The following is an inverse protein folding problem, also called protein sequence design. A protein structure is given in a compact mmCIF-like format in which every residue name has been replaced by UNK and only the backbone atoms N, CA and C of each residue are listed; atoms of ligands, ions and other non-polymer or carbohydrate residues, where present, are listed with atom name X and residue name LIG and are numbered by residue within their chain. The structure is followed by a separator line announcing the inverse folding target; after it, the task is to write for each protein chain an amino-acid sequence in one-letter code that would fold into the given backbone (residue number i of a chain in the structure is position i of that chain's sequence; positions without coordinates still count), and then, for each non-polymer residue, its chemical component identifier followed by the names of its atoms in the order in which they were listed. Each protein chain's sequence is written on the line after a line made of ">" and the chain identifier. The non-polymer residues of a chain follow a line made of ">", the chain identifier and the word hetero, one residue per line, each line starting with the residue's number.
data_IF_346031963198
#
_entry.id   IF_346031963198
#
_cell.length_a   1.000
_cell.length_b   1.000
_cell.length_c   1.000
_cell.angle_alpha   90.00
_cell.angle_beta   90.00
_cell.angle_gamma   90.00
#
_symmetry.space_group_name_H-M   'P 1'
#
loop_
_entity.id
_entity.type
_entity.pdbx_description
1 polymer ?
#
# COMPACT_ATOMS: atom_id res chain seq x y z
N UNK A 1 -3.44 -9.25 9.39
CA UNK A 1 -2.95 -8.81 10.55
C UNK A 1 -2.42 -7.27 10.37
N UNK A 2 -2.60 -6.21 11.39
CA UNK A 2 -2.82 -4.68 11.29
C UNK A 2 -1.16 -4.22 10.64
N UNK A 3 -1.35 -3.02 10.82
CA UNK A 3 -0.32 -2.43 9.90
C UNK A 3 1.06 -2.30 11.45
N UNK A 4 0.09 -1.68 12.62
CA UNK A 4 0.55 -1.74 13.55
C UNK A 4 1.53 -2.77 14.62
N UNK A 5 0.82 -3.88 14.61
CA UNK A 5 1.12 -5.51 14.95
C UNK A 5 2.30 -6.14 13.79
N UNK A 6 2.25 -5.88 12.57
CA UNK A 6 3.65 -6.47 11.70
C UNK A 6 4.75 -5.35 12.23
N UNK A 7 4.40 -4.41 12.57
CA UNK A 7 5.84 -3.51 12.82
C UNK A 7 6.47 -3.60 14.21
N UNK A 8 5.27 -3.54 15.69
CA UNK A 8 5.95 -4.10 16.51
C UNK A 8 6.17 -5.53 16.35
N UNK A 9 6.37 -6.17 15.73
CA UNK A 9 7.03 -7.61 15.76
C UNK A 9 8.12 -7.76 14.58
N UNK A 10 8.23 -6.65 14.12
CA UNK A 10 9.88 -6.41 13.02
C UNK A 10 9.50 -6.85 11.78
N UNK A 11 8.11 -6.99 11.59
CA UNK A 11 8.43 -7.38 10.54
C UNK A 11 8.22 -6.35 8.76
N UNK A 12 6.99 -5.52 9.44
CA UNK A 12 7.21 -4.13 8.55
C UNK A 12 8.30 -2.69 8.75
N UNK A 13 9.17 -2.74 8.22
CA UNK A 13 10.36 -2.20 8.35
C UNK A 13 10.02 -0.78 8.68
N UNK A 14 9.25 -0.35 7.88
CA UNK A 14 8.59 1.56 8.47
C UNK A 14 6.97 1.20 8.91
N UNK A 15 6.62 2.35 9.60
CA UNK A 15 5.15 2.38 10.01
C UNK A 15 4.74 3.84 10.28
N UNK A 16 3.62 4.52 8.97
CA UNK A 16 3.37 5.65 9.07
C UNK A 16 2.01 5.79 9.84
N UNK A 17 1.93 6.66 11.19
CA UNK A 17 1.20 6.46 11.92
C UNK A 17 0.77 7.84 12.05
N UNK A 18 -0.12 8.03 13.54
CA UNK A 18 -0.53 9.54 13.80
C UNK A 18 -1.29 9.17 15.51
N UNK A 19 -0.99 9.89 16.38
CA UNK A 19 -1.26 10.02 17.58
C UNK A 19 -3.12 9.62 17.74
N UNK A 20 -3.66 8.85 16.99
CA UNK A 20 -4.50 8.24 17.03
C UNK A 20 -4.70 6.91 17.33
N UNK A 21 -3.58 6.28 16.49
CA UNK A 21 -3.20 4.83 17.32
C UNK A 21 -3.23 4.57 18.55
N UNK A 22 -4.22 3.37 18.84
CA UNK A 22 -4.30 3.03 19.86
C UNK A 22 -2.40 3.07 20.94
N UNK A 23 -1.56 1.95 20.24
CA UNK A 23 -0.22 2.44 21.11
C UNK A 23 0.48 3.37 20.52
N UNK A 24 0.23 4.30 20.24
CA UNK A 24 1.15 5.56 19.49
C UNK A 24 2.12 6.15 20.71
N UNK A 25 1.78 6.39 22.24
CA UNK A 25 2.79 6.18 23.25
C UNK A 25 4.52 5.20 22.99
N UNK A 26 4.00 3.91 22.76
CA UNK A 26 4.99 2.80 22.55
C UNK A 26 5.63 3.09 21.51
N UNK A 27 4.97 3.59 19.99
CA UNK A 27 5.61 3.66 18.98
C UNK A 27 6.44 4.84 19.15
N UNK A 28 6.49 6.21 19.98
CA UNK A 28 7.34 6.97 20.43
C UNK A 28 9.17 6.46 20.86
N UNK A 29 8.62 5.30 21.44
CA UNK A 29 10.20 4.69 21.44
C UNK A 29 10.51 4.59 20.37
N UNK A 30 9.94 3.88 19.58
CA UNK A 30 11.18 4.12 18.36
C UNK A 30 11.92 5.39 17.32
N UNK A 31 12.76 4.91 16.85
CA UNK A 31 13.20 6.17 15.97
C UNK A 31 12.01 6.56 14.60
N UNK A 32 12.16 8.18 14.69
CA UNK A 32 10.53 8.49 14.18
C UNK A 32 11.05 9.91 13.43
N UNK A 33 10.79 10.14 12.07
CA UNK A 33 10.48 11.54 11.65
C UNK A 33 9.49 11.97 11.61
N UNK A 34 8.73 13.05 11.78
CA UNK A 34 7.52 14.11 11.75
C UNK A 34 7.21 14.97 10.69
N UNK A 35 8.34 15.12 10.41
CA UNK A 35 8.58 16.33 9.15
C UNK A 35 8.20 15.80 7.94
N UNK A 36 7.71 14.81 7.19
CA UNK A 36 7.20 14.14 6.01
C UNK A 36 6.07 14.16 5.74
N UNK A 37 5.74 15.42 6.08
CA UNK A 37 4.31 16.27 6.49
C UNK A 37 3.22 16.04 5.16
N UNK A 38 2.25 15.62 4.43
CA UNK A 38 1.14 16.44 4.26
C UNK A 38 0.36 16.14 5.88
N UNK A 39 -0.18 17.15 6.05
CA UNK A 39 -1.05 17.40 6.99
C UNK A 39 -2.39 16.18 6.47
N UNK A 40 -2.73 15.27 7.01
CA UNK A 40 -3.89 14.07 6.25
C UNK A 40 -5.32 14.43 7.06
N UNK A 41 -6.32 14.21 6.63
CA UNK A 41 -7.59 14.71 7.19
C UNK A 41 -8.03 13.18 7.51
N UNK A 42 -9.04 13.33 8.85
CA UNK A 42 -9.57 11.66 8.86
C UNK A 42 -10.87 12.17 9.16
N UNK A 43 -11.45 11.48 7.55
CA UNK A 43 -13.29 11.86 8.03
C UNK A 43 -13.94 11.44 8.27
N UNK A 44 -13.06 10.44 9.37
CA UNK A 44 -14.48 9.80 10.77
C UNK A 44 -13.94 10.89 11.90
N UNK A 45 -13.43 11.52 11.83
CA UNK A 45 -13.32 12.18 12.68
C UNK A 45 -13.14 13.83 12.68
N UNK A 46 -12.85 13.95 11.29
CA UNK A 46 -13.16 15.53 10.62
C UNK A 46 -12.50 16.78 11.24
N UNK A 47 -10.84 15.74 11.47
CA UNK A 47 -9.53 16.58 11.96
C UNK A 47 -8.75 16.52 10.94
N UNK A 48 -7.51 17.47 11.64
CA UNK A 48 -6.17 17.13 10.62
C UNK A 48 -5.25 16.54 11.75
N UNK A 49 -4.29 15.49 11.09
CA UNK A 49 -3.16 15.31 11.87
C UNK A 49 -1.97 14.94 11.18
N UNK A 50 -1.25 15.42 12.39
CA UNK A 50 0.60 14.84 12.05
C UNK A 50 0.65 13.43 11.37
N UNK A 51 1.05 13.38 10.41
CA UNK A 51 1.93 11.98 10.23
C UNK A 51 3.05 12.05 10.54
N UNK A 52 3.61 10.73 11.33
CA UNK A 52 4.81 9.87 11.89
C UNK A 52 5.07 8.81 11.41
N UNK A 53 6.44 9.11 10.78
CA UNK A 53 6.78 7.64 10.07
C UNK A 53 7.88 6.84 11.21
N UNK A 54 7.61 5.85 11.41
CA UNK A 54 8.30 5.41 12.34
C UNK A 54 9.39 4.14 11.47
N UNK A 55 10.09 3.98 12.31
CA UNK A 55 11.52 3.02 11.84
C UNK A 55 12.04 1.83 12.93
N UNK A 56 11.88 0.80 12.49
CA UNK A 56 12.78 -0.21 13.45
C UNK A 56 14.03 0.39 13.95
N UNK A 57 14.61 0.57 13.22
CA UNK A 57 16.65 1.44 13.77
C UNK A 57 16.72 2.50 13.28
N UNK A 58 17.48 3.09 14.68
CA UNK A 58 18.19 4.37 13.67
C UNK A 58 18.98 4.69 12.20
N UNK A 59 19.78 3.65 12.22
CA UNK A 59 20.16 3.28 11.04
C UNK A 59 18.89 3.67 9.69
N UNK A 60 17.92 2.60 9.38
CA UNK A 60 17.09 3.06 8.78
C UNK A 60 16.25 4.17 8.44
N UNK A 61 15.88 5.04 10.08
CA UNK A 61 15.84 6.25 9.59
C UNK A 61 16.41 7.45 8.63
N UNK A 62 18.28 6.86 9.30
CA UNK A 62 19.58 7.78 8.73
C UNK A 62 19.40 7.31 7.68
N UNK A 63 19.28 6.52 6.87
CA UNK A 63 19.30 6.01 5.32
C UNK A 63 18.70 6.88 4.90
N UNK A 64 16.93 6.43 5.18
CA UNK A 64 15.94 7.20 4.71
C UNK A 64 16.22 8.88 4.36
N UNK A 65 16.85 9.27 5.75
CA UNK A 65 17.06 10.37 5.43
C UNK A 65 17.81 11.11 4.27
N UNK A 66 19.02 10.72 3.89
CA UNK A 66 20.16 10.23 3.49
C UNK A 66 19.68 10.10 1.75
N UNK A 67 18.76 9.17 1.45
CA UNK A 67 18.04 8.88 0.58
C UNK A 67 17.27 10.03 -0.13
N UNK A 68 16.48 11.14 1.17
CA UNK A 68 15.52 11.70 1.05
C UNK A 68 16.78 13.14 0.14
N UNK A 69 17.31 13.46 0.75
CA UNK A 69 18.24 14.18 0.12
C UNK A 69 19.28 14.25 -1.04
N UNK A 70 19.72 13.05 -1.36
CA UNK A 70 20.44 12.50 -2.26
C UNK A 70 19.21 12.79 -3.93
N UNK A 71 18.10 12.42 -3.48
CA UNK A 71 17.46 12.71 -4.38
C UNK A 71 16.61 14.23 -4.65
N UNK A 72 17.37 14.52 -3.47
CA UNK A 72 16.66 16.33 -3.71
C UNK A 72 15.22 16.35 -3.20
N UNK A 73 14.87 15.89 -2.93
CA UNK A 73 13.38 15.60 -2.12
C UNK A 73 13.07 17.00 -1.22
N UNK A 74 12.61 18.20 -1.58
CA UNK A 74 11.91 19.16 -0.70
C UNK A 74 10.71 19.17 -0.23
N UNK A 75 9.83 18.34 -1.09
CA UNK A 75 8.32 18.99 -0.65
C UNK A 75 7.63 17.12 -0.99
N UNK A 76 6.52 16.92 -0.18
CA UNK A 76 6.06 15.95 -0.15
C UNK A 76 5.03 16.00 -1.44
N UNK A 77 4.89 16.92 -1.97
CA UNK A 77 4.13 17.03 -2.94
C UNK A 77 5.13 16.49 -4.34
N UNK A 78 6.69 16.20 -3.94
CA UNK A 78 7.26 15.78 -5.36
C UNK A 78 6.99 14.03 -5.10
N UNK A 79 6.39 13.57 -6.14
CA UNK A 79 6.09 12.58 -7.11
C UNK A 79 7.25 11.25 -6.87
N UNK A 80 8.60 11.50 -6.10
CA UNK A 80 9.38 10.89 -5.64
C UNK A 80 10.01 10.95 -4.42
N UNK A 81 9.13 11.47 -3.44
CA UNK A 81 8.50 11.61 -2.08
C UNK A 81 7.73 10.38 -1.95
N UNK A 82 6.82 10.55 -2.44
CA UNK A 82 5.45 9.26 -2.23
C UNK A 82 6.16 8.17 -2.92
N UNK A 83 6.76 8.01 -4.21
CA UNK A 83 7.47 6.86 -4.00
C UNK A 83 8.62 6.33 -3.32
N UNK A 84 9.16 7.20 -2.73
CA UNK A 84 10.28 6.53 -1.35
C UNK A 84 9.64 6.21 -0.41
N UNK A 85 7.88 6.89 0.16
CA UNK A 85 7.36 6.76 0.87
C UNK A 85 7.31 5.27 0.68
N UNK A 86 6.33 5.29 -0.57
CA UNK A 86 6.18 3.81 -0.39
C UNK A 86 7.08 2.71 -0.38
N UNK A 87 8.31 3.00 -0.90
CA UNK A 87 9.27 1.66 -0.95
C UNK A 87 9.56 1.23 0.74
N UNK A 88 9.70 2.68 1.45
CA UNK A 88 10.39 2.83 2.93
C UNK A 88 9.17 1.80 3.76
N UNK A 89 8.12 2.09 3.40
CA UNK A 89 6.33 1.18 3.98
C UNK A 89 6.82 -0.50 3.64
N UNK A 90 7.45 -0.89 2.71
CA UNK A 90 7.58 -2.22 2.21
C UNK A 90 6.60 -2.52 1.65
N UNK A 91 5.74 -1.73 0.98
CA UNK A 91 5.06 -2.21 -0.85
C UNK A 91 5.78 -2.57 -1.58
N UNK A 92 5.11 -3.80 -2.61
CA UNK A 92 5.70 -3.83 -3.22
C UNK A 92 6.15 -2.60 -4.86
N UNK A 93 7.14 -2.67 -5.42
CA UNK A 93 7.38 -1.73 -6.65
C UNK A 93 6.03 -0.97 -7.19
N UNK A 94 5.34 -2.32 -7.23
CA UNK A 94 4.92 -2.43 -9.09
C UNK A 94 3.40 -1.64 -8.08
N UNK A 95 2.97 -1.84 -6.76
CA UNK A 95 1.83 -1.13 -6.23
C UNK A 95 2.24 0.27 -5.97
N UNK A 96 3.61 0.52 -5.58
CA UNK A 96 3.74 2.04 -5.29
C UNK A 96 3.66 2.32 -6.98
N UNK A 97 4.21 1.92 -8.21
CA UNK A 97 4.03 2.31 -9.40
C UNK A 97 2.87 2.70 -9.81
N UNK A 98 1.64 1.59 -9.32
CA UNK A 98 0.55 2.18 -9.45
C UNK A 98 -0.12 2.97 -9.10
N UNK A 99 -0.03 3.21 -7.36
CA UNK A 99 -0.22 4.57 -6.68
C UNK A 99 -0.43 5.31 -7.28
N UNK A 100 1.16 6.00 -8.07
CA UNK A 100 1.68 7.17 -8.65
C UNK A 100 1.39 7.29 -10.27
N UNK A 101 0.23 6.06 -10.50
CA UNK A 101 -0.01 6.34 -12.21
C UNK A 101 -1.48 7.06 -11.13
N UNK A 102 -2.10 6.38 -10.64
CA UNK A 102 -3.95 7.09 -10.27
C UNK A 102 -3.64 8.16 -9.78
N UNK A 103 -2.94 9.25 -9.41
CA UNK A 103 -2.21 10.19 -8.57
C UNK A 103 -2.24 10.94 -10.41
N UNK A 104 -1.63 11.17 -10.73
CA UNK A 104 -1.55 11.31 -12.88
C UNK A 104 -2.76 11.33 -12.84
N UNK A 105 -3.57 9.94 -13.35
CA UNK A 105 -4.93 10.34 -13.70
C UNK A 105 -6.15 10.53 -13.09
N UNK A 106 -5.94 11.17 -11.98
CA UNK A 106 -6.64 11.85 -11.24
C UNK A 106 -6.78 13.59 -11.69
N UNK A 107 -5.67 13.79 -12.34
CA UNK A 107 -5.40 15.39 -12.46
C UNK A 107 -6.00 15.01 -14.01
N UNK A 108 -5.69 14.31 -15.08
CA UNK A 108 -5.25 14.25 -16.47
C UNK A 108 -6.41 14.05 -16.75
N UNK A 109 -7.67 12.67 -16.99
CA UNK A 109 -8.47 11.68 -17.66
C UNK A 109 -9.14 11.40 -16.71
N UNK A 110 -10.66 11.61 -16.36
CA UNK A 110 -11.26 11.20 -15.95
C UNK A 110 -12.18 10.00 -16.30
N UNK A 111 -11.89 9.92 -18.01
CA UNK A 111 -12.69 8.67 -18.50
C UNK A 111 -11.88 7.66 -18.55
N UNK A 112 -10.67 7.61 -18.37
CA UNK A 112 -9.29 6.51 -18.34
C UNK A 112 -9.33 6.01 -16.88
N UNK A 113 -9.38 7.11 -15.94
CA UNK A 113 -9.89 6.97 -14.48
C UNK A 113 -10.53 5.93 -14.05
N UNK A 114 -12.17 6.26 -14.88
CA UNK A 114 -12.76 5.13 -14.44
C UNK A 114 -13.02 3.52 -14.81
N UNK A 115 -12.23 3.71 -16.21
CA UNK A 115 -12.06 2.62 -16.88
C UNK A 115 -10.70 1.65 -16.08
N UNK A 116 -9.69 2.40 -15.18
CA UNK A 116 -8.97 1.75 -14.24
C UNK A 116 -9.52 1.22 -13.26
N UNK A 117 -10.22 2.28 -12.74
CA UNK A 117 -10.78 1.88 -11.36
C UNK A 117 -11.56 0.68 -10.78
N UNK A 118 -12.14 0.55 -11.90
CA UNK A 118 -12.96 -1.34 -12.46
C UNK A 118 -11.61 -2.22 -11.80
N UNK A 119 -10.82 -2.06 -12.30
CA UNK A 119 -9.60 -3.05 -12.37
C UNK A 119 -8.61 -2.70 -11.16
N UNK A 120 -8.99 -2.17 -10.47
CA UNK A 120 -8.27 -2.02 -8.86
C UNK A 120 -8.73 -2.79 -7.69
N UNK A 121 -7.70 -3.31 -7.18
CA UNK A 121 -8.24 -4.46 -6.13
C UNK A 121 -7.12 -4.22 -4.78
N UNK A 122 -7.93 -4.23 -3.38
CA UNK A 122 -7.11 -4.15 -2.30
C UNK A 122 -6.30 -5.49 -2.31
N UNK A 123 -4.98 -5.24 -2.12
CA UNK A 123 -4.36 -6.71 -1.32
C UNK A 123 -3.76 -6.31 0.16
N UNK A 124 -3.76 -7.12 1.07
CA UNK A 124 -3.70 -7.07 2.34
C UNK A 124 -2.74 -8.18 2.84
N UNK A 125 -1.50 -7.80 3.27
CA UNK A 125 -0.64 -9.20 3.64
C UNK A 125 0.12 -8.29 5.20
N UNK A 126 0.48 -8.88 5.99
CA UNK A 126 1.61 -9.18 7.45
C UNK A 126 1.46 -7.12 7.41
N UNK A 127 0.19 -6.61 7.33
CA UNK A 127 -0.24 -5.46 7.37
C UNK A 127 0.68 -4.31 6.71
N UNK A 128 0.83 -4.70 5.18
CA UNK A 128 1.17 -4.32 4.44
C UNK A 128 -0.33 -3.94 3.59
N UNK A 129 -1.60 -2.89 3.52
CA UNK A 129 -1.97 -2.98 2.98
C UNK A 129 -2.27 -1.71 1.62
N UNK A 130 -2.37 -2.21 0.59
CA UNK A 130 -1.98 -1.20 -0.75
C UNK A 130 -3.09 -1.63 -1.73
N UNK A 131 -3.24 -0.80 -2.69
CA UNK A 131 -4.12 -1.01 -4.34
C UNK A 131 -2.95 -1.30 -5.06
N UNK A 132 -3.21 -2.11 -5.78
CA UNK A 132 -2.84 -2.41 -7.24
C UNK A 132 -3.86 -2.91 -8.61
N UNK A 133 -3.60 -2.77 -9.63
CA UNK A 133 -4.29 -3.24 -10.72
C UNK A 133 -4.38 -4.82 -10.61
N UNK A 134 -5.78 -5.64 -11.05
CA UNK A 134 -5.70 -6.50 -11.47
C UNK A 134 -4.58 -7.52 -11.99
N UNK A 135 -3.96 -7.14 -13.46
CA UNK A 135 -2.75 -7.34 -13.90
C UNK A 135 -1.50 -7.28 -13.09
N UNK A 136 -1.27 -6.40 -11.67
CA UNK A 136 -0.19 -6.77 -11.13
C UNK A 136 -0.23 -7.34 -9.85
N UNK A 137 -1.25 -8.54 -9.83
CA UNK A 137 -1.76 -9.06 -8.62
C UNK A 137 -0.51 -9.84 -8.54
N UNK A 138 -0.58 -11.01 -9.42
CA UNK A 138 0.84 -12.03 -9.60
C UNK A 138 2.31 -11.51 -8.82
N UNK A 139 2.79 -10.45 -9.61
CA UNK A 139 3.97 -9.62 -9.13
C UNK A 139 4.12 -8.88 -8.11
N UNK A 140 2.73 -8.54 -7.53
CA UNK A 140 2.78 -7.80 -6.05
C UNK A 140 2.96 -9.18 -5.17
N UNK A 141 1.98 -9.94 -5.06
CA UNK A 141 1.88 -11.43 -4.17
C UNK A 141 3.44 -12.13 -3.98
N UNK A 142 4.21 -12.01 -5.42
CA UNK A 142 5.28 -12.45 -5.42
C UNK A 142 6.79 -11.65 -4.78
N UNK A 143 6.59 -10.38 -4.72
CA UNK A 143 7.38 -9.79 -4.24
C UNK A 143 6.99 -9.55 -2.55
N UNK A 144 5.87 -10.23 -2.02
CA UNK A 144 5.54 -10.05 -0.42
C UNK A 144 5.61 -10.86 0.04
N UNK A 145 6.05 -12.59 -0.68
CA UNK A 145 5.84 -13.43 -0.71
C UNK A 145 7.74 -14.28 -0.50
N UNK A 146 8.25 -13.38 -1.03
CA UNK A 146 9.60 -13.28 -0.81
C UNK A 146 10.17 -12.11 -0.28
N UNK A 147 9.47 -11.09 0.35
CA UNK A 147 10.00 -9.98 1.47
C UNK A 147 9.22 -10.53 2.69
N UNK A 148 8.61 -11.65 2.72
CA UNK A 148 7.74 -11.73 4.29
C UNK A 148 7.33 -13.19 4.14
N UNK A 149 8.55 -13.94 4.24
CA UNK A 149 8.12 -15.47 4.35
C UNK A 149 8.04 -15.92 5.05
N UNK A 150 7.03 -15.48 5.96
CA UNK A 150 6.49 -16.32 7.21
C UNK A 150 5.22 -16.53 6.95
N UNK A 151 4.71 -17.99 6.91
CA UNK A 151 3.43 -18.21 6.44
C UNK A 151 2.61 -18.74 7.48
N UNK A 152 2.69 -18.60 8.25
CA UNK A 152 1.84 -19.37 9.88
C UNK A 152 1.16 -17.83 10.73
N UNK A 153 1.72 -16.81 10.04
CA UNK A 153 0.86 -16.02 10.85
C UNK A 153 -0.12 -14.77 10.07
N UNK A 154 -0.06 -15.11 8.86
CA UNK A 154 -1.15 -13.97 7.46
C UNK A 154 -1.16 -15.25 6.53
N UNK A 155 -2.37 -14.49 5.96
CA UNK A 155 -2.71 -14.80 4.53
C UNK A 155 -3.00 -13.82 3.84
N UNK A 156 -2.65 -13.75 2.24
CA UNK A 156 -2.47 -12.67 1.24
C UNK A 156 -4.30 -12.85 1.53
N UNK A 157 -4.71 -11.43 1.79
CA UNK A 157 -6.22 -11.40 1.05
C UNK A 157 -5.75 -10.33 0.15
N UNK A 158 -6.86 -10.39 -0.87
CA UNK A 158 -7.21 -9.96 -2.24
C UNK A 158 -8.75 -9.86 -1.98
N UNK A 159 -9.02 -8.11 -2.46
CA UNK A 159 -10.63 -7.28 -2.20
C UNK A 159 -10.79 -6.66 -3.46
N UNK A 160 -11.87 -6.98 -4.00
CA UNK A 160 -12.58 -6.14 -5.63
C UNK A 160 -13.52 -6.23 -5.31
N UNK A 161 -13.97 -4.98 -5.16
CA UNK A 161 -15.51 -4.05 -4.91
C UNK A 161 -16.32 -5.05 -3.59
N UNK A 162 -15.53 -5.36 -2.59
CA UNK A 162 -15.79 -5.83 -1.46
C UNK A 162 -16.07 -7.23 -1.36
N UNK A 163 -16.02 -7.83 -2.60
CA UNK A 163 -15.72 -9.02 -2.51
C UNK A 163 -13.82 -9.97 -2.37
N UNK A 164 -14.03 -10.40 -0.95
CA UNK A 164 -12.79 -10.91 -0.37
C UNK A 164 -12.41 -12.23 -1.33
N UNK A 165 -11.28 -12.56 -1.36
CA UNK A 165 -10.74 -13.74 -1.21
C UNK A 165 -9.13 -13.85 -0.21
N UNK A 166 -8.83 -14.82 0.31
CA UNK A 166 -7.94 -15.45 0.98
C UNK A 166 -6.93 -16.58 -0.27
N UNK A 167 -5.65 -16.36 0.02
CA UNK A 167 -4.61 -17.01 -1.12
C UNK A 167 -3.75 -17.42 -0.19
N UNK A 168 -3.63 -18.85 0.34
CA UNK A 168 -2.47 -19.48 0.85
C UNK A 168 -1.34 -18.75 0.63
N UNK A 169 -0.28 -19.15 1.37
CA UNK A 169 1.42 -18.47 1.10
C UNK A 169 1.74 -19.54 0.14
N UNK A 170 2.10 -18.92 -1.38
CA UNK A 170 2.58 -19.56 -2.39
C UNK A 170 1.91 -20.22 -3.30
N UNK A 171 0.53 -20.37 -3.06
CA UNK A 171 -0.50 -20.74 -3.85
C UNK A 171 -0.69 -20.38 -5.29
N UNK A 172 0.25 -19.98 -6.24
CA UNK A 172 0.38 -19.48 -7.67
C UNK A 172 -0.80 -20.20 -8.41
N UNK A 173 -1.50 -21.42 -8.16
CA UNK A 173 -2.53 -22.05 -8.86
C UNK A 173 -3.81 -20.93 -8.53
N UNK A 174 -3.82 -20.89 -7.19
CA UNK A 174 -5.21 -20.59 -6.58
C UNK A 174 -5.11 -19.00 -6.67
N UNK A 175 -4.04 -17.88 -7.04
CA UNK A 175 -3.87 -16.87 -7.38
C UNK A 175 -4.23 -16.59 -9.01
N UNK A 176 -3.96 -17.41 -9.72
CA UNK A 176 -3.90 -17.53 -11.49
C UNK A 176 -5.52 -17.76 -11.30
N UNK A 177 -5.92 -18.77 -10.57
CA UNK A 177 -7.77 -18.96 -10.76
C UNK A 177 -8.43 -17.74 -10.37
N UNK A 178 -8.25 -17.10 -9.29
CA UNK A 178 -8.55 -15.74 -8.75
C UNK A 178 -8.48 -14.48 -9.55
N UNK A 179 -7.01 -14.38 -10.38
CA UNK A 179 -6.90 -13.66 -11.59
C UNK A 179 -8.17 -13.78 -12.54
N UNK A 180 -7.84 -15.01 -13.21
CA UNK A 180 -8.68 -15.13 -14.04
C UNK A 180 -10.25 -15.25 -13.92
N UNK A 181 -10.88 -15.32 -12.83
CA UNK A 181 -12.23 -15.11 -12.52
C UNK A 181 -12.72 -13.83 -12.19
N UNK A 182 -11.76 -12.68 -11.77
CA UNK A 182 -11.46 -11.50 -12.00
C UNK A 182 -12.11 -11.11 -13.40
N UNK A 183 -10.54 -11.11 -14.05
CA UNK A 183 -10.95 -10.79 -15.03
C UNK A 183 -11.71 -10.86 -16.33
N UNK A 184 -12.67 -12.34 -15.85
CA UNK A 184 -13.99 -12.60 -16.59
C UNK A 184 -14.85 -11.74 -16.00
N UNK A 185 -15.08 -11.33 -14.49
CA UNK A 185 -15.74 -10.66 -13.91
C UNK A 185 -15.84 -9.12 -14.88
N UNK A 186 -14.94 -8.18 -14.46
CA UNK A 186 -14.55 -7.06 -15.26
C UNK A 186 -14.82 -7.01 -16.69
N UNK A 187 -14.88 -7.78 -17.32
CA UNK A 187 -15.16 -8.21 -18.82
C UNK A 187 -16.77 -8.50 -19.03
N UNK A 188 -17.41 -9.05 -18.26
CA UNK A 188 -19.14 -8.80 -17.97
C UNK A 188 -19.09 -7.52 -17.96
N UNK A 189 -19.01 -7.30 -16.68
CA UNK A 189 -19.39 -6.06 -16.03
C UNK A 189 -19.31 -4.64 -17.41
N UNK A 190 -17.89 -4.71 -18.25
CA UNK A 190 -17.70 -3.69 -18.60
C UNK A 190 -18.28 -3.78 -20.56
N UNK A 191 -19.07 -4.93 -20.76
CA UNK A 191 -19.72 -5.24 -21.88
C UNK A 191 -21.34 -4.80 -21.20
N UNK A 192 -21.57 -4.56 -20.32
CA UNK A 192 -22.84 -4.11 -19.55
C UNK A 192 -23.34 -2.60 -19.60
N UNK A 193 -22.01 -2.40 -18.82
CA UNK A 193 -21.79 -0.35 -19.26
C UNK A 193 -21.81 -0.11 -20.81
N UNK A 194 -21.04 -0.84 -21.73
CA UNK A 194 -21.76 -0.15 -22.64
C UNK A 194 -22.78 -0.23 -23.75
N UNK A 195 -24.01 -0.83 -23.08
CA UNK A 195 -24.86 -1.35 -23.49
C UNK A 195 -26.46 -0.04 -22.74
N UNK A 196 -25.97 0.28 -21.54
CA UNK A 196 -26.87 1.52 -20.82
C UNK A 196 -26.14 2.94 -21.39
#
# INVERSE_FOLDING_TARGET
>A
MTDEQAFFLGIKPALLANEMYERFDELLTFPHVTDFSPIRYSCTRRMNYKGWLFFQTEEQKQEVLKKAEELGITSIDDIEAERLLGHILGYPPKAVDTYLQRLKLKQENQAERKRKEIREVAMEYYGCVFMCYVEDILECAKWLWDTYPFSELDQLLIDHCGEKAKVEFRDFNGLNHLIDHLETKIYVESQELLHT
#
